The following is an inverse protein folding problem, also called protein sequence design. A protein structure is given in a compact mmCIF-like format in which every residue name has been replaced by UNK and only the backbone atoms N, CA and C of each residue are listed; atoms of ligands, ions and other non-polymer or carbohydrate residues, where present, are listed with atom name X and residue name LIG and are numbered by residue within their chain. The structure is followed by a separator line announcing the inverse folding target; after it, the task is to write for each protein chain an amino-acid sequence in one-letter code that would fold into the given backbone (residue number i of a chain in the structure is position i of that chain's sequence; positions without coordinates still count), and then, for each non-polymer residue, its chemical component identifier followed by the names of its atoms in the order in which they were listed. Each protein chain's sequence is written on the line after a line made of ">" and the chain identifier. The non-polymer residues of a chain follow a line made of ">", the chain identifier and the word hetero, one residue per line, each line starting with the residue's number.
data_IF_839171120681
#
_entry.id   IF_839171120681
#
_cell.length_a   1.000
_cell.length_b   1.000
_cell.length_c   1.000
_cell.angle_alpha   90.00
_cell.angle_beta   90.00
_cell.angle_gamma   90.00
#
_symmetry.space_group_name_H-M   'P 1'
#
loop_
_entity.id
_entity.type
_entity.pdbx_description
1 polymer ?
#
# COMPACT_ATOMS: atom_id res chain seq x y z
N UNK A 1 8.80 2.76 -12.94
CA UNK A 1 7.84 4.10 -12.30
C UNK A 1 8.78 4.39 -11.17
N UNK A 2 9.86 5.66 -11.58
CA UNK A 2 10.66 6.10 -10.66
C UNK A 2 10.33 6.89 -9.71
N UNK A 3 10.41 7.14 -8.27
CA UNK A 3 9.56 8.02 -7.32
C UNK A 3 11.54 8.53 -6.92
N UNK A 4 10.84 9.70 -6.36
CA UNK A 4 12.43 10.63 -5.69
C UNK A 4 11.66 11.35 -4.61
N UNK A 5 11.85 11.35 -3.81
CA UNK A 5 11.62 12.06 -2.50
C UNK A 5 12.80 13.08 -2.60
N UNK A 6 12.38 14.47 -2.37
CA UNK A 6 13.04 15.38 -2.27
C UNK A 6 12.41 16.65 -1.51
N UNK A 7 13.14 16.76 -0.29
CA UNK A 7 12.92 18.14 0.38
C UNK A 7 13.73 19.65 0.30
N UNK A 8 13.30 20.42 -0.19
CA UNK A 8 13.77 21.47 -0.83
C UNK A 8 14.57 22.32 0.41
N UNK A 9 15.62 22.73 0.70
CA UNK A 9 16.23 23.60 1.40
C UNK A 9 16.58 24.60 1.05
N UNK A 10 16.66 25.34 -0.97
CA UNK A 10 16.48 26.88 -0.90
C UNK A 10 15.61 26.41 -2.47
N UNK A 11 14.79 27.93 -2.86
CA UNK A 11 13.94 28.04 -3.50
C UNK A 11 14.25 27.53 -4.81
N UNK A 12 15.40 27.24 -5.39
CA UNK A 12 15.49 26.40 -6.60
C UNK A 12 16.50 24.80 -6.53
N UNK A 13 15.97 23.76 -7.10
CA UNK A 13 16.43 22.78 -6.96
C UNK A 13 16.88 22.12 -8.63
N UNK A 14 17.69 22.15 -8.99
CA UNK A 14 18.56 21.47 -10.11
C UNK A 14 18.06 20.04 -9.72
N UNK A 15 16.82 19.17 -10.13
CA UNK A 15 16.89 17.68 -10.18
C UNK A 15 17.40 17.17 -10.97
N UNK A 16 18.95 16.42 -10.72
CA UNK A 16 19.18 14.90 -12.08
C UNK A 16 18.31 14.05 -11.72
N UNK A 17 17.37 13.52 -12.21
CA UNK A 17 17.42 12.24 -12.76
C UNK A 17 17.48 11.49 -13.50
N UNK A 18 18.39 10.68 -13.49
CA UNK A 18 18.76 9.28 -14.51
C UNK A 18 17.74 8.62 -15.21
N UNK A 19 17.12 9.45 -16.14
CA UNK A 19 16.42 8.46 -17.08
C UNK A 19 16.64 7.38 -17.70
N UNK A 20 16.27 6.44 -17.32
CA UNK A 20 16.18 5.09 -17.79
C UNK A 20 15.42 5.31 -20.08
N UNK A 21 16.85 4.40 -20.58
CA UNK A 21 16.38 4.29 -22.22
C UNK A 21 15.38 4.33 -23.14
N UNK A 22 14.23 3.34 -22.26
CA UNK A 22 12.97 3.15 -23.04
C UNK A 22 11.72 4.18 -22.34
N UNK A 23 11.66 5.25 -21.85
CA UNK A 23 11.61 6.82 -21.82
C UNK A 23 12.23 8.09 -23.00
N UNK A 24 13.11 7.44 -24.00
CA UNK A 24 13.86 8.25 -24.75
C UNK A 24 13.03 8.75 -25.82
N UNK A 25 12.17 9.94 -26.04
CA UNK A 25 11.49 9.76 -27.48
C UNK A 25 10.29 10.23 -27.14
N UNK A 26 10.01 9.68 -25.73
CA UNK A 26 8.52 9.64 -24.75
C UNK A 26 7.99 10.82 -24.31
N UNK A 27 6.67 11.17 -24.39
CA UNK A 27 6.25 12.95 -23.62
C UNK A 27 6.88 12.21 -22.20
N UNK A 28 6.85 13.11 -21.79
CA UNK A 28 7.41 12.73 -19.72
C UNK A 28 6.39 13.69 -19.32
N UNK A 29 5.70 13.72 -18.40
CA UNK A 29 5.15 14.62 -17.66
C UNK A 29 5.59 14.76 -16.17
N UNK A 30 5.83 15.68 -15.55
CA UNK A 30 6.55 15.90 -13.95
C UNK A 30 5.67 16.41 -13.06
N UNK A 31 4.63 15.98 -12.65
CA UNK A 31 3.82 16.79 -11.76
C UNK A 31 4.99 16.40 -10.42
N UNK A 32 5.00 17.79 -9.57
CA UNK A 32 5.24 18.28 -8.11
C UNK A 32 4.56 18.29 -7.31
N UNK A 33 4.44 18.21 -6.23
CA UNK A 33 3.29 17.65 -5.09
C UNK A 33 4.13 17.98 -3.83
N UNK A 34 3.48 18.41 -2.80
CA UNK A 34 3.82 18.33 -1.25
C UNK A 34 3.37 17.42 -1.12
N UNK A 35 4.33 16.28 0.34
CA UNK A 35 3.79 15.50 0.60
C UNK A 35 2.25 15.21 1.34
N UNK A 36 2.05 16.65 2.38
CA UNK A 36 1.11 17.20 2.96
C UNK A 36 -0.04 17.32 1.78
N UNK A 37 0.06 17.62 0.78
CA UNK A 37 -1.29 17.98 -0.14
C UNK A 37 -1.45 16.73 -0.10
N UNK A 38 -0.76 15.58 -0.81
CA UNK A 38 -1.25 14.31 -0.77
C UNK A 38 -1.65 13.63 0.17
N UNK A 39 -1.25 13.80 1.53
CA UNK A 39 -1.81 12.85 2.61
C UNK A 39 -3.01 13.73 2.69
N UNK A 40 -3.66 14.98 2.62
CA UNK A 40 -5.42 15.83 2.35
C UNK A 40 -6.15 14.73 1.47
N UNK A 41 -5.23 14.56 0.50
CA UNK A 41 -6.35 13.78 -1.00
C UNK A 41 -6.65 12.41 -0.29
N UNK A 42 -5.63 11.87 0.25
CA UNK A 42 -5.86 10.41 1.10
C UNK A 42 -7.10 10.48 2.23
N UNK A 43 -6.93 11.31 2.50
CA UNK A 43 -7.88 11.68 4.08
C UNK A 43 -8.83 11.52 3.57
N UNK A 44 -9.57 12.22 2.41
CA UNK A 44 -11.03 12.52 2.51
C UNK A 44 -11.51 11.36 1.71
N UNK A 45 -10.53 10.26 0.68
CA UNK A 45 -11.48 8.90 0.57
C UNK A 45 -11.43 8.50 2.06
N UNK A 46 -12.90 7.56 1.79
CA UNK A 46 -13.64 7.00 2.39
C UNK A 46 -12.92 6.09 2.50
N UNK A 47 -12.37 5.80 4.08
CA UNK A 47 -11.61 4.93 4.42
C UNK A 47 -12.19 3.70 4.69
N UNK A 48 -12.31 2.67 3.71
CA UNK A 48 -13.18 1.39 3.34
C UNK A 48 -12.61 0.61 5.06
N UNK A 49 -13.59 0.32 5.56
CA UNK A 49 -13.52 -0.40 6.56
C UNK A 49 -13.35 -1.97 6.29
N UNK A 50 -11.76 -2.08 6.96
CA UNK A 50 -11.51 -3.96 6.95
C UNK A 50 -12.30 -4.90 6.83
N UNK A 51 -13.12 -4.74 7.87
CA UNK A 51 -14.83 -5.74 7.68
C UNK A 51 -15.34 -6.09 6.42
N UNK A 52 -15.44 -4.68 5.41
CA UNK A 52 -16.16 -4.62 4.11
C UNK A 52 -15.27 -5.03 2.81
N UNK A 53 -13.76 -4.84 3.26
CA UNK A 53 -12.86 -5.36 2.31
C UNK A 53 -12.48 -6.99 2.49
N UNK A 54 -12.81 -7.67 3.59
CA UNK A 54 -12.27 -8.86 3.56
C UNK A 54 -13.80 -9.56 3.71
N UNK A 55 -15.49 -8.82 3.76
CA UNK A 55 -16.02 -9.93 4.05
C UNK A 55 -16.53 -11.11 2.98
N UNK A 56 -16.78 -12.15 3.28
CA UNK A 56 -16.94 -13.22 2.32
C UNK A 56 -15.60 -13.58 1.17
N UNK A 57 -14.50 -13.41 1.50
CA UNK A 57 -13.66 -13.68 0.89
C UNK A 57 -12.84 -14.99 1.53
N UNK A 58 -13.66 -16.13 2.88
CA UNK A 58 -13.20 -17.30 3.07
C UNK A 58 -14.89 -17.80 2.91
N UNK A 59 -15.02 -18.96 2.49
CA UNK A 59 -16.45 -19.92 2.22
C UNK A 59 -16.81 -20.39 3.50
N UNK A 60 -18.02 -20.66 3.63
CA UNK A 60 -18.53 -21.57 5.29
C UNK A 60 -17.79 -22.71 5.57
N UNK A 61 -17.50 -23.09 4.92
CA UNK A 61 -16.46 -24.66 4.90
C UNK A 61 -14.84 -24.50 5.27
N UNK A 62 -14.14 -23.36 4.54
CA UNK A 62 -12.99 -22.94 4.66
C UNK A 62 -12.83 -22.57 6.53
N UNK A 63 -14.00 -21.62 6.63
CA UNK A 63 -14.50 -20.91 7.41
C UNK A 63 -14.18 -22.07 8.71
N UNK A 64 -14.80 -23.07 8.83
CA UNK A 64 -15.15 -24.59 9.58
C UNK A 64 -14.02 -25.30 9.81
N UNK A 65 -13.25 -25.70 8.86
CA UNK A 65 -11.95 -26.49 8.61
C UNK A 65 -10.79 -25.19 9.33
N UNK A 66 -10.73 -24.05 9.31
CA UNK A 66 -9.84 -23.44 9.91
C UNK A 66 -10.16 -23.24 11.45
N UNK A 67 -11.48 -22.78 11.86
CA UNK A 67 -11.91 -22.85 13.54
C UNK A 67 -11.48 -24.49 14.02
N UNK A 68 -11.82 -25.62 12.95
CA UNK A 68 -11.30 -26.93 13.58
C UNK A 68 -10.05 -26.75 14.27
N UNK A 69 -8.91 -26.44 12.85
CA UNK A 69 -7.38 -26.50 12.64
C UNK A 69 -6.90 -25.68 14.37
N UNK A 70 -7.58 -24.44 14.33
CA UNK A 70 -6.90 -23.93 15.51
C UNK A 70 -7.64 -24.52 16.87
N UNK A 71 -8.33 -25.07 16.53
CA UNK A 71 -8.46 -26.08 17.87
C UNK A 71 -8.10 -26.97 18.62
N UNK A 72 -7.25 -27.65 17.44
CA UNK A 72 -6.23 -28.97 17.25
C UNK A 72 -5.58 -28.48 18.26
N UNK A 73 -4.76 -27.15 17.03
CA UNK A 73 -3.59 -26.55 17.74
C UNK A 73 -3.13 -26.23 19.05
N UNK A 74 -4.53 -25.15 19.64
CA UNK A 74 -5.00 -25.24 20.90
C UNK A 74 -5.06 -25.71 22.50
N UNK A 75 -5.39 -27.45 21.72
CA UNK A 75 -5.27 -28.37 22.40
C UNK A 75 -4.17 -29.09 22.40
N UNK A 76 -3.21 -29.61 21.58
CA UNK A 76 -1.92 -30.01 21.37
C UNK A 76 -0.96 -28.58 22.52
N UNK A 77 -1.35 -27.33 22.92
CA UNK A 77 -0.27 -26.65 24.00
C UNK A 77 -0.68 -26.87 24.80
N UNK A 78 -2.15 -27.34 25.40
CA UNK A 78 -2.69 -27.21 26.27
C UNK A 78 -3.06 -28.56 27.50
N UNK A 79 -1.89 -29.65 26.53
CA UNK A 79 -1.61 -31.19 26.71
C UNK A 79 -0.43 -31.37 27.03
N UNK A 80 0.52 -30.03 27.06
CA UNK A 80 1.90 -29.64 27.22
C UNK A 80 2.08 -29.10 28.70
#
# INVERSE_FOLDING_TARGET
>A
MIRTHVTPQTSNISLMIPIPNNYVGKRIEVVLYADDEVKELITELPKIKLSDKYRGCITKEQGQNLNEHIKQMRNEWNTI
#
